data_IF_297074171369
#
_entry.id   IF_297074171369
#
_cell.length_a   1.000
_cell.length_b   1.000
_cell.length_c   1.000
_cell.angle_alpha   90.00
_cell.angle_beta   90.00
_cell.angle_gamma   90.00
#
_symmetry.space_group_name_H-M   'P 1'
#
loop_
_entity.id
_entity.type
_entity.pdbx_description
1 polymer ?
#
# COMPACT_ATOMS: atom_id res chain seq x y z
N UNK A 1 -8.85 -15.62 -1.85
CA UNK A 1 -8.97 -14.04 -2.10
C UNK A 1 -8.35 -12.90 -1.62
N UNK A 2 -7.14 -12.66 -2.52
CA UNK A 2 -6.06 -11.91 -2.41
C UNK A 2 -6.24 -11.13 -1.48
N UNK A 3 -5.56 -10.76 -0.25
CA UNK A 3 -5.19 -10.21 0.72
C UNK A 3 -4.14 -9.15 0.60
N UNK A 4 -3.20 -9.00 -0.41
CA UNK A 4 -2.26 -7.58 -0.85
C UNK A 4 -2.98 -6.82 -0.84
N UNK A 5 -3.02 -5.65 -0.33
CA UNK A 5 -3.19 -4.06 -0.66
C UNK A 5 -2.65 -3.72 -1.13
N UNK A 6 -3.25 -3.26 -2.84
CA UNK A 6 -2.68 -3.01 -4.09
C UNK A 6 -2.85 -1.21 -3.62
N UNK A 7 -2.20 -0.41 -4.05
CA UNK A 7 -2.14 0.74 -3.96
C UNK A 7 -3.77 1.83 -4.79
N UNK A 8 -4.60 2.24 -4.29
CA UNK A 8 -5.64 2.40 -4.92
C UNK A 8 -5.54 3.57 -6.31
N UNK A 9 -4.37 4.47 -5.79
CA UNK A 9 -3.49 5.73 -6.37
C UNK A 9 -2.60 5.15 -7.56
N UNK A 10 -1.97 4.43 -7.29
CA UNK A 10 -0.94 3.93 -8.76
C UNK A 10 -1.54 1.97 -9.01
N UNK A 11 -2.71 1.51 -9.07
CA UNK A 11 -3.18 0.78 -9.55
C UNK A 11 -2.55 -0.53 -9.30
N UNK A 12 -3.47 -1.48 -10.19
CA UNK A 12 -2.83 -3.35 -9.84
C UNK A 12 -1.43 -3.23 -9.94
N UNK A 13 -0.73 -3.63 -9.32
CA UNK A 13 0.59 -4.43 -9.38
C UNK A 13 1.84 -3.22 -8.53
N UNK A 14 1.16 -2.43 -7.98
CA UNK A 14 1.90 -1.27 -7.09
C UNK A 14 1.29 -2.17 -5.71
N UNK A 15 2.01 -2.66 -4.64
CA UNK A 15 1.49 -3.32 -3.73
C UNK A 15 2.23 -1.95 -2.34
N UNK A 16 1.51 -2.21 -1.49
CA UNK A 16 1.65 -1.16 -0.45
C UNK A 16 2.43 -1.69 0.88
N UNK A 17 3.70 -1.29 1.16
CA UNK A 17 4.52 -2.00 2.28
C UNK A 17 3.71 -1.73 4.02
N UNK A 18 3.24 -2.43 4.19
CA UNK A 18 3.46 -2.28 6.06
C UNK A 18 4.41 -2.39 6.60
N UNK A 19 4.17 -1.27 7.81
CA UNK A 19 4.86 -1.06 8.79
C UNK A 19 4.70 -1.07 9.88
N UNK A 20 5.66 -1.58 10.95
CA UNK A 20 5.21 -1.84 11.92
C UNK A 20 4.32 -1.57 13.00
N UNK A 21 4.05 -0.22 12.81
CA UNK A 21 3.56 0.64 13.49
C UNK A 21 1.91 0.60 12.81
N UNK A 22 2.08 -0.31 11.86
CA UNK A 22 0.20 -0.43 11.29
C UNK A 22 -0.06 0.36 10.12
N UNK A 23 0.82 1.14 9.66
CA UNK A 23 0.80 2.26 8.44
C UNK A 23 0.77 1.22 7.42
N UNK A 24 -0.03 1.54 6.27
CA UNK A 24 0.25 1.25 4.70
C UNK A 24 0.93 2.40 3.92
N UNK A 25 2.02 2.02 3.57
CA UNK A 25 3.00 3.29 2.44
C UNK A 25 2.77 2.55 1.27
N UNK A 26 2.53 3.40 0.62
CA UNK A 26 3.40 3.32 -0.93
C UNK A 26 4.61 3.61 -1.56
N UNK A 27 5.62 3.29 -1.63
CA UNK A 27 6.55 3.31 -2.14
C UNK A 27 6.92 4.18 -3.29
N UNK A 28 5.89 4.17 -4.14
CA UNK A 28 5.84 4.76 -5.52
C UNK A 28 5.19 6.18 -5.85
N UNK A 29 4.01 6.36 -4.62
CA UNK A 29 3.55 7.78 -5.17
C UNK A 29 3.18 8.67 -3.74
N UNK A 30 4.26 7.97 -2.05
CA UNK A 30 3.94 8.35 -1.26
C UNK A 30 2.56 8.08 -0.43
N UNK A 31 1.58 8.02 -0.91
CA UNK A 31 0.05 7.17 -0.43
C UNK A 31 0.30 6.54 0.92
N UNK A 32 -0.02 7.27 1.99
CA UNK A 32 0.03 6.63 3.53
C UNK A 32 -1.30 6.38 3.91
N UNK A 33 -1.85 5.07 4.11
CA UNK A 33 -3.29 5.01 5.09
C UNK A 33 -3.38 4.33 6.03
N UNK A 34 -3.99 5.01 7.00
CA UNK A 34 -3.81 4.39 8.58
C UNK A 34 -4.97 3.54 8.76
#
# INVERSE_FOLDING_TARGET
MRKNRSCPKCGPGIFMAQHKDGRWACGKCGYMEK
#
